data_IF_212191408919
#
_entry.id   IF_212191408919
#
_cell.length_a   1.000
_cell.length_b   1.000
_cell.length_c   1.000
_cell.angle_alpha   90.00
_cell.angle_beta   90.00
_cell.angle_gamma   90.00
#
_symmetry.space_group_name_H-M   'P 1'
#
loop_
_entity.id
_entity.type
_entity.pdbx_description
1 polymer ?
#
# COMPACT_ATOMS: atom_id res chain seq x y z
N UNK A 1 -48.94 17.95 71.23
CA UNK A 1 -48.65 18.72 70.25
C UNK A 1 -48.21 18.27 69.11
N UNK A 2 -48.71 17.99 68.13
CA UNK A 2 -48.20 17.78 67.11
C UNK A 2 -47.38 18.67 66.01
N UNK A 3 -46.54 18.62 65.32
CA UNK A 3 -45.54 19.51 64.79
C UNK A 3 -45.13 18.74 62.84
N UNK A 4 -46.36 19.54 62.28
CA UNK A 4 -46.79 19.39 60.95
C UNK A 4 -45.19 19.17 60.00
N UNK A 5 -45.07 18.50 59.46
CA UNK A 5 -43.61 18.46 58.60
C UNK A 5 -44.58 18.49 56.81
N UNK A 6 -43.86 19.75 56.29
CA UNK A 6 -44.70 20.21 54.90
C UNK A 6 -43.66 19.71 54.22
N UNK A 7 -44.18 19.28 53.01
CA UNK A 7 -43.72 18.61 52.31
C UNK A 7 -43.43 19.15 50.58
N UNK A 8 -42.12 20.03 50.56
CA UNK A 8 -41.79 20.57 49.21
C UNK A 8 -42.01 19.55 48.36
N UNK A 9 -42.68 19.56 47.06
CA UNK A 9 -42.20 19.28 45.70
C UNK A 9 -41.84 20.09 44.66
N UNK A 10 -40.86 19.50 44.45
CA UNK A 10 -39.88 20.47 43.22
C UNK A 10 -40.44 19.84 42.03
N UNK A 11 -41.10 20.15 41.38
CA UNK A 11 -41.63 19.96 39.69
C UNK A 11 -40.18 20.54 38.92
N UNK A 12 -39.36 19.50 39.16
CA UNK A 12 -38.20 19.55 37.33
C UNK A 12 -38.76 19.46 36.12
N UNK A 13 -39.10 20.76 35.84
CA UNK A 13 -39.06 20.63 34.68
C UNK A 13 -38.09 20.08 33.27
N UNK A 14 -38.73 19.17 32.70
CA UNK A 14 -37.33 18.61 31.87
C UNK A 14 -37.27 19.31 30.80
N UNK A 15 -36.00 20.45 30.81
CA UNK A 15 -35.63 20.66 28.93
C UNK A 15 -35.26 19.46 28.44
N UNK A 16 -36.41 19.36 27.51
CA UNK A 16 -36.20 18.19 26.27
C UNK A 16 -35.19 18.96 25.26
N UNK A 17 -33.73 18.91 25.38
CA UNK A 17 -33.15 19.49 24.63
C UNK A 17 -32.80 18.11 23.30
N UNK A 18 -33.48 18.73 22.04
CA UNK A 18 -33.35 17.84 21.15
C UNK A 18 -31.78 18.50 20.72
N UNK A 19 -31.26 17.38 20.33
CA UNK A 19 -29.67 17.36 20.04
C UNK A 19 -29.70 17.73 18.87
N UNK A 20 -29.91 18.64 18.02
CA UNK A 20 -28.95 19.36 17.02
C UNK A 20 -27.64 18.17 16.91
N UNK A 21 -27.37 17.65 15.66
CA UNK A 21 -26.15 17.55 15.55
C UNK A 21 -24.91 18.88 15.60
N UNK A 22 -24.61 18.78 17.02
CA UNK A 22 -23.32 19.31 17.17
C UNK A 22 -22.05 18.78 16.03
N UNK A 23 -21.70 19.96 15.31
CA UNK A 23 -20.34 19.46 14.81
C UNK A 23 -19.43 19.25 15.61
N UNK A 24 -19.55 18.28 15.82
CA UNK A 24 -18.04 17.51 16.72
C UNK A 24 -17.03 18.05 16.19
N UNK A 25 -16.19 19.01 16.36
CA UNK A 25 -15.09 19.24 16.62
C UNK A 25 -14.20 17.81 16.64
N UNK A 26 -13.76 17.00 15.84
CA UNK A 26 -13.06 15.94 15.51
C UNK A 26 -12.01 16.25 16.58
N UNK A 27 -12.08 16.30 17.62
CA UNK A 27 -11.18 15.77 19.15
C UNK A 27 -9.52 15.19 18.61
N UNK A 28 -8.57 14.89 18.32
CA UNK A 28 -7.64 13.98 18.30
C UNK A 28 -7.48 13.18 19.54
N UNK A 29 -7.97 11.69 19.38
CA UNK A 29 -7.42 11.38 20.85
C UNK A 29 -6.16 10.86 20.89
N UNK A 30 -6.11 10.19 21.84
CA UNK A 30 -4.22 10.05 22.26
C UNK A 30 -4.79 8.93 22.96
N UNK A 31 -4.25 7.52 23.05
CA UNK A 31 -4.35 5.85 23.61
C UNK A 31 -2.83 5.57 23.69
N UNK A 32 -2.56 5.67 24.98
CA UNK A 32 -1.56 4.60 25.58
C UNK A 32 -1.90 3.10 25.91
N UNK A 33 -1.08 2.31 25.06
CA UNK A 33 -1.29 1.09 25.01
C UNK A 33 -1.75 0.59 23.77
N UNK A 34 -2.52 -1.02 23.91
CA UNK A 34 -3.07 -1.21 22.70
C UNK A 34 -4.73 -0.82 22.59
N UNK A 35 -5.18 -0.68 21.01
CA UNK A 35 -6.67 -0.20 21.57
C UNK A 35 -7.17 -0.98 20.36
N UNK A 36 -8.72 -1.58 20.53
CA UNK A 36 -9.33 -1.79 19.43
C UNK A 36 -11.01 -0.93 18.96
N UNK A 37 -10.47 -0.73 17.85
CA UNK A 37 -11.87 -0.38 17.50
C UNK A 37 -13.20 -1.46 16.82
N UNK A 38 -14.38 -0.96 17.54
CA UNK A 38 -14.67 -2.12 17.76
C UNK A 38 -15.62 -2.40 16.53
N UNK A 39 -16.00 -3.63 16.13
CA UNK A 39 -16.94 -4.20 15.49
C UNK A 39 -18.27 -3.43 15.42
N UNK A 40 -18.87 -2.96 13.95
CA UNK A 40 -19.88 -2.21 13.70
C UNK A 40 -19.77 -0.44 14.05
N UNK A 41 -18.67 -0.23 14.62
CA UNK A 41 -18.85 1.40 15.53
C UNK A 41 -17.79 1.77 14.47
N UNK A 42 -18.30 3.75 14.90
CA UNK A 42 -17.46 4.81 14.02
C UNK A 42 -16.74 5.26 15.43
N UNK A 43 -15.68 5.43 14.55
CA UNK A 43 -14.22 6.37 15.58
C UNK A 43 -14.37 7.67 15.06
N UNK A 44 -14.90 8.41 15.48
CA UNK A 44 -14.98 10.08 14.72
C UNK A 44 -13.67 11.04 15.13
N UNK A 45 -12.95 11.43 14.39
CA UNK A 45 -12.44 11.75 14.46
C UNK A 45 -10.20 11.21 14.20
N UNK A 46 -9.23 11.99 14.27
CA UNK A 46 -8.21 11.30 14.86
C UNK A 46 -7.47 10.11 15.50
N UNK A 47 -7.15 9.28 15.36
CA UNK A 47 -6.89 8.52 16.55
C UNK A 47 -5.21 8.07 16.31
N UNK A 48 -4.77 8.25 17.41
CA UNK A 48 -3.42 8.67 17.75
C UNK A 48 -3.32 7.23 18.64
N UNK A 49 -2.37 6.28 18.67
CA UNK A 49 -2.42 5.10 19.54
C UNK A 49 -0.71 4.75 19.91
N UNK A 50 -0.40 4.70 21.38
CA UNK A 50 1.11 4.58 21.06
C UNK A 50 1.11 2.50 21.68
N UNK A 51 1.24 2.24 20.99
CA UNK A 51 1.07 0.57 21.00
C UNK A 51 0.08 0.02 19.62
N UNK A 52 -0.62 -1.53 20.11
CA UNK A 52 -1.23 -2.09 18.79
C UNK A 52 -2.30 -1.47 18.39
N UNK A 53 -2.66 -1.19 17.22
CA UNK A 53 -4.12 -0.73 16.88
C UNK A 53 -5.28 -2.20 16.20
N UNK A 54 -5.78 -2.74 16.51
CA UNK A 54 -7.11 -3.50 15.83
C UNK A 54 -8.32 -2.82 15.45
N UNK A 55 -8.15 -2.44 13.92
CA UNK A 55 -9.58 -2.29 13.40
C UNK A 55 -10.55 -3.14 13.04
N UNK A 56 -11.61 -3.79 14.00
CA UNK A 56 -12.35 -4.75 14.25
C UNK A 56 -13.44 -4.55 12.88
N UNK A 57 -13.58 -5.88 12.21
CA UNK A 57 -14.73 -6.17 10.95
C UNK A 57 -15.90 -4.96 11.18
N UNK A 58 -16.31 -4.08 9.66
CA UNK A 58 -16.92 -3.35 9.64
C UNK A 58 -16.82 -1.99 10.02
N UNK A 59 -15.98 -1.86 11.35
CA UNK A 59 -15.40 -0.94 11.62
C UNK A 59 -15.47 0.36 11.18
N UNK A 60 -15.68 1.73 11.45
CA UNK A 60 -15.17 2.85 10.95
C UNK A 60 -14.05 3.99 11.37
N UNK A 61 -12.64 4.45 10.73
CA UNK A 61 -12.47 5.30 11.29
C UNK A 61 -12.41 6.73 10.48
N UNK A 62 -13.01 7.77 10.83
CA UNK A 62 -13.14 8.89 10.39
C UNK A 62 -12.47 10.04 9.89
N UNK A 63 -11.51 9.96 10.87
CA UNK A 63 -9.69 10.34 11.02
C UNK A 63 -8.84 9.60 10.14
N UNK A 64 -7.44 10.45 10.43
CA UNK A 64 -6.22 10.09 10.46
C UNK A 64 -6.13 8.51 11.76
N UNK A 65 -5.26 7.89 11.28
CA UNK A 65 -5.19 6.38 12.25
C UNK A 65 -3.57 6.56 12.17
N UNK A 66 -2.84 7.24 13.66
CA UNK A 66 -1.71 7.28 13.56
C UNK A 66 -0.79 6.43 14.52
N UNK A 67 -0.44 5.19 14.55
CA UNK A 67 0.05 4.62 15.53
C UNK A 67 1.80 3.99 15.56
N UNK A 68 1.60 4.21 16.83
CA UNK A 68 3.24 3.49 17.16
C UNK A 68 3.24 1.98 17.41
N UNK A 69 3.46 1.03 16.63
CA UNK A 69 3.34 -0.18 16.41
C UNK A 69 2.11 -0.84 15.53
N UNK A 70 1.45 -2.15 15.59
CA UNK A 70 1.06 -2.80 14.43
C UNK A 70 -0.10 -2.19 14.59
N UNK A 71 -0.33 -2.26 13.11
CA UNK A 71 -1.79 -1.92 12.83
C UNK A 71 -2.62 -2.93 12.19
N UNK A 72 -3.45 -3.28 12.40
CA UNK A 72 -4.62 -4.29 11.72
C UNK A 72 -6.14 -4.06 11.31
N UNK A 73 -6.25 -3.98 10.28
CA UNK A 73 -7.41 -3.15 9.45
C UNK A 73 -7.86 -4.75 8.73
N UNK A 74 -9.12 -5.26 9.60
CA UNK A 74 -9.79 -6.41 9.61
C UNK A 74 -11.25 -6.17 8.73
N UNK A 75 -11.97 -7.28 7.96
CA UNK A 75 -12.56 -7.69 7.04
C UNK A 75 -13.70 -6.17 6.71
N UNK A 76 -14.08 -5.66 5.78
CA UNK A 76 -15.05 -4.49 5.62
C UNK A 76 -14.79 -3.21 6.15
N UNK A 77 -13.42 -3.37 7.47
CA UNK A 77 -13.47 -2.13 8.03
C UNK A 77 -13.13 -0.60 6.95
N UNK A 78 -13.36 0.52 7.47
CA UNK A 78 -12.95 1.43 6.52
C UNK A 78 -12.27 2.33 7.44
N UNK A 79 -10.98 2.94 6.61
CA UNK A 79 -10.25 4.21 7.21
C UNK A 79 -10.50 5.55 6.07
N UNK A 80 -11.11 6.36 6.50
CA UNK A 80 -10.96 6.85 5.36
C UNK A 80 -10.53 8.26 5.19
N UNK A 81 -9.32 8.39 5.78
CA UNK A 81 -7.85 9.69 6.01
C UNK A 81 -6.99 8.86 5.91
N UNK A 82 -5.98 8.86 6.35
CA UNK A 82 -4.40 8.23 5.99
C UNK A 82 -4.24 7.57 7.15
N UNK A 83 -3.53 6.21 6.82
CA UNK A 83 -3.72 5.44 7.97
C UNK A 83 -1.56 5.66 8.21
N UNK A 84 -1.01 5.93 9.25
CA UNK A 84 0.65 6.00 9.91
C UNK A 84 0.55 5.40 10.47
N UNK A 85 1.97 4.41 10.66
CA UNK A 85 2.83 3.60 11.33
C UNK A 85 3.75 3.85 11.37
N UNK A 86 4.60 4.13 12.45
CA UNK A 86 6.10 4.03 13.36
C UNK A 86 6.49 3.35 14.01
N UNK A 87 7.49 2.47 13.25
CA UNK A 87 8.13 1.19 14.25
C UNK A 87 6.85 0.28 14.50
N UNK A 88 6.15 -0.49 13.58
CA UNK A 88 5.27 -1.24 13.30
C UNK A 88 4.98 -2.12 12.09
N UNK A 89 4.12 -3.04 11.92
CA UNK A 89 3.79 -3.42 10.85
C UNK A 89 2.29 -2.93 10.80
N UNK A 90 2.03 -2.42 9.07
CA UNK A 90 0.66 -2.54 8.95
C UNK A 90 -0.07 -4.12 7.86
N UNK A 91 -1.07 -4.17 8.30
CA UNK A 91 -1.95 -5.28 7.65
C UNK A 91 -3.19 -5.05 7.35
N UNK A 92 -3.27 -4.49 6.00
CA UNK A 92 -4.81 -3.99 5.16
C UNK A 92 -5.34 -5.45 4.51
N UNK A 93 -6.49 -6.63 5.55
CA UNK A 93 -6.75 -7.37 5.29
C UNK A 93 -8.77 -7.51 5.30
N UNK A 94 -9.16 -7.36 3.78
CA UNK A 94 -10.02 -7.07 3.72
C UNK A 94 -10.49 -6.16 3.67
N UNK A 95 -10.03 -4.71 3.53
CA UNK A 95 -10.04 -3.31 4.41
C UNK A 95 -10.30 -2.41 3.22
N UNK A 96 -10.81 -1.37 3.72
CA UNK A 96 -10.76 -0.03 2.44
C UNK A 96 -10.04 1.33 3.39
N UNK A 97 -9.40 1.86 3.08
CA UNK A 97 -8.49 3.11 2.73
C UNK A 97 -9.13 3.57 1.80
N UNK A 98 -9.56 5.36 2.55
CA UNK A 98 -9.84 6.31 1.15
C UNK A 98 -8.37 6.71 0.65
N UNK A 99 -7.68 7.18 1.32
CA UNK A 99 -6.42 7.98 1.36
C UNK A 99 -5.12 6.67 1.02
N UNK A 100 -3.72 7.29 1.60
CA UNK A 100 -2.74 6.53 1.77
C UNK A 100 -2.60 5.81 3.00
N UNK A 101 -2.00 4.98 2.41
CA UNK A 101 -1.32 3.89 3.77
C UNK A 101 0.48 4.03 4.07
N UNK A 102 0.84 4.18 5.11
CA UNK A 102 2.38 4.93 5.14
C UNK A 102 2.82 3.89 6.70
N UNK A 103 3.65 3.09 5.99
CA UNK A 103 4.71 2.75 7.58
C UNK A 103 6.13 3.48 7.18
N UNK A 104 6.93 3.86 7.96
CA UNK A 104 8.37 3.94 8.79
C UNK A 104 8.73 3.40 9.82
N UNK A 105 10.26 3.41 9.68
CA UNK A 105 10.63 2.75 10.32
C UNK A 105 10.65 1.22 10.63
N UNK A 106 11.02 0.78 11.97
CA UNK A 106 10.92 -0.75 11.61
C UNK A 106 9.44 -1.47 11.72
N UNK A 107 9.02 -2.63 10.46
CA UNK A 107 7.86 -2.99 10.44
C UNK A 107 8.11 -3.67 8.75
N UNK A 108 6.41 -3.89 8.15
CA UNK A 108 6.36 -3.81 6.81
C UNK A 108 5.10 -3.71 6.66
N UNK A 109 4.84 -3.37 5.29
CA UNK A 109 3.93 -2.97 4.71
C UNK A 109 2.86 -4.09 4.25
N UNK A 110 1.63 -4.60 4.41
CA UNK A 110 0.73 -5.48 3.37
C UNK A 110 -0.52 -5.51 3.30
N UNK A 111 -0.81 -5.73 1.89
CA UNK A 111 -2.11 -4.97 1.47
C UNK A 111 -2.39 -6.69 1.01
N UNK A 112 -3.88 -6.94 1.66
CA UNK A 112 -3.96 -8.06 1.20
C UNK A 112 -5.06 -8.40 0.06
N UNK A 113 -5.64 -9.44 -0.53
CA UNK A 113 -6.50 -9.58 -1.41
C UNK A 113 -7.62 -9.42 -1.31
N UNK A 114 -8.24 -8.82 -2.10
CA UNK A 114 -9.76 -7.97 -1.55
C UNK A 114 -9.80 -6.73 -0.48
N UNK A 115 -8.68 -6.57 -0.52
CA UNK A 115 -8.10 -4.55 0.02
C UNK A 115 -8.68 -3.58 -0.99
N UNK A 116 -9.03 -2.75 -0.44
CA UNK A 116 -9.26 -1.34 -1.51
C UNK A 116 -8.41 0.01 -1.09
N UNK A 117 -7.02 0.17 -1.96
CA UNK A 117 -6.24 1.63 -0.78
C UNK A 117 -6.52 2.55 -2.03
N UNK A 118 -7.13 3.46 -1.90
CA UNK A 118 -7.45 4.15 -3.48
C UNK A 118 -7.10 5.27 -3.40
N UNK A 119 -5.41 5.68 -2.41
CA UNK A 119 -4.10 6.64 -2.56
C UNK A 119 -3.14 5.40 -2.51
N UNK A 120 -2.20 6.57 -2.32
CA UNK A 120 -0.55 5.56 -2.26
C UNK A 120 -0.30 5.01 -1.13
N UNK A 121 0.77 4.26 -1.28
CA UNK A 121 1.36 2.73 -0.10
C UNK A 121 3.13 2.95 0.11
N UNK A 122 3.02 3.47 0.90
CA UNK A 122 4.41 3.62 1.10
C UNK A 122 4.92 3.22 2.18
N UNK A 123 6.11 2.45 2.28
CA UNK A 123 7.01 1.62 3.46
C UNK A 123 8.33 2.27 3.46
N UNK A 124 8.94 2.62 4.63
CA UNK A 124 10.18 3.61 4.59
C UNK A 124 11.32 2.98 5.45
N UNK A 125 10.96 1.56 5.90
CA UNK A 125 11.77 1.00 6.28
C UNK A 125 12.27 -0.28 5.71
N UNK A 126 13.20 -1.14 6.88
CA UNK A 126 13.80 -2.47 5.98
C UNK A 126 12.62 -3.45 5.76
N UNK A 127 11.58 -3.26 5.46
CA UNK A 127 10.41 -4.12 5.55
C UNK A 127 9.54 -4.16 4.27
N UNK A 128 9.53 -5.40 4.01
CA UNK A 128 8.89 -5.59 2.76
C UNK A 128 7.62 -4.89 2.33
N UNK A 129 6.97 -4.46 1.53
CA UNK A 129 6.37 -3.78 0.62
C UNK A 129 5.23 -5.17 -0.06
N UNK A 130 4.39 -5.30 0.82
CA UNK A 130 2.93 -6.31 -0.69
C UNK A 130 1.72 -6.25 -1.02
N UNK A 131 1.80 -6.05 -2.01
CA UNK A 131 0.33 -5.97 -2.99
C UNK A 131 -0.86 -6.70 -3.01
N UNK A 132 -1.01 -7.35 -2.72
CA UNK A 132 -2.00 -8.75 -2.98
C UNK A 132 -3.54 -8.28 -3.46
N UNK A 133 -3.57 -6.69 -3.03
CA UNK A 133 -5.09 -6.35 -3.18
C UNK A 133 -5.17 -5.05 -4.29
N UNK A 134 -5.83 -4.00 -4.52
CA UNK A 134 -5.96 -2.98 -5.33
C UNK A 134 -4.96 -1.81 -4.73
N UNK A 135 -4.98 -0.92 -4.89
CA UNK A 135 -3.80 0.15 -4.56
C UNK A 135 -4.64 1.32 -6.10
N UNK A 136 -5.03 2.12 -5.71
CA UNK A 136 -5.24 3.47 -6.83
C UNK A 136 -4.40 3.80 -6.92
N UNK A 137 -3.25 4.09 -6.32
CA UNK A 137 -2.23 5.09 -5.95
C UNK A 137 -0.60 4.61 -6.67
N UNK A 138 0.21 5.22 -6.02
CA UNK A 138 1.55 4.46 -6.62
C UNK A 138 2.07 3.71 -5.51
N UNK A 139 2.66 3.29 -5.50
CA UNK A 139 3.13 2.05 -4.37
C UNK A 139 5.16 2.77 -4.31
N UNK A 140 5.86 2.77 -3.06
CA UNK A 140 7.25 2.94 -3.07
C UNK A 140 7.55 1.92 -1.80
N UNK A 141 8.60 1.73 -2.17
CA UNK A 141 9.34 1.03 -1.09
C UNK A 141 10.91 1.91 -1.02
N UNK A 142 11.10 2.25 0.22
CA UNK A 142 11.98 2.89 0.06
C UNK A 142 13.55 2.45 1.40
N UNK A 143 13.53 1.01 1.50
CA UNK A 143 14.61 0.89 2.58
C UNK A 143 15.28 -0.13 1.71
N UNK A 144 15.63 -1.31 2.62
CA UNK A 144 16.49 -3.02 2.00
C UNK A 144 15.24 -3.70 1.95
N UNK A 145 14.25 -3.66 1.73
CA UNK A 145 13.09 -4.35 1.91
C UNK A 145 12.37 -4.71 0.23
N UNK A 146 11.87 -6.02 0.13
CA UNK A 146 11.46 -6.27 -1.36
C UNK A 146 9.93 -5.55 -1.47
N UNK A 147 9.77 -5.54 -2.66
CA UNK A 147 8.33 -4.56 -3.71
C UNK A 147 8.42 -6.21 -3.92
N UNK A 148 6.63 -6.06 -3.75
CA UNK A 148 6.04 -7.44 -4.20
C UNK A 148 4.58 -7.39 -4.17
N UNK A 149 4.36 -7.41 -5.88
CA UNK A 149 3.23 -6.91 -6.60
C UNK A 149 2.47 -8.43 -6.76
N UNK A 150 1.41 -8.49 -6.39
CA UNK A 150 0.58 -9.75 -6.98
C UNK A 150 -0.89 -9.32 -7.27
N UNK A 151 -0.83 -7.94 -6.88
CA UNK A 151 -2.71 -7.67 -7.12
C UNK A 151 -2.22 -6.49 -7.78
N UNK A 152 -3.18 -5.23 -8.17
CA UNK A 152 -3.38 -4.36 -8.93
C UNK A 152 -3.05 -3.00 -8.68
N UNK A 153 -2.43 -2.72 -9.28
CA UNK A 153 -1.56 -1.00 -9.17
C UNK A 153 -2.26 0.29 -10.22
N UNK A 154 -3.04 0.89 -10.12
CA UNK A 154 -3.63 1.91 -10.91
C UNK A 154 -2.16 3.28 -11.37
N UNK A 155 -1.38 3.30 -10.55
CA UNK A 155 0.15 4.32 -11.18
C UNK A 155 1.12 3.16 -11.02
N UNK A 156 2.78 4.10 -10.23
CA UNK A 156 3.57 3.31 -10.34
C UNK A 156 4.22 2.83 -9.31
N UNK A 157 4.86 1.81 -9.45
CA UNK A 157 5.60 1.14 -8.59
C UNK A 157 7.37 1.08 -8.50
N UNK A 158 7.50 1.32 -7.17
CA UNK A 158 9.17 2.30 -6.69
C UNK A 158 9.53 1.45 -6.10
N UNK A 159 10.46 0.80 -5.86
CA UNK A 159 11.85 0.79 -4.98
C UNK A 159 13.00 1.37 -4.90
N UNK A 160 13.41 1.92 -3.72
CA UNK A 160 14.39 2.54 -3.16
C UNK A 160 15.71 1.98 -2.36
N UNK A 161 15.96 0.59 -2.50
CA UNK A 161 16.65 0.37 -1.45
C UNK A 161 17.33 -0.86 -2.28
N UNK A 162 17.86 -1.62 -1.54
CA UNK A 162 18.68 -3.13 -1.89
C UNK A 162 17.73 -3.91 -2.20
N UNK A 163 16.76 -3.90 -2.19
CA UNK A 163 15.37 -4.80 -2.22
C UNK A 163 15.43 -5.43 -3.58
N UNK A 164 14.04 -6.42 -4.01
CA UNK A 164 13.76 -6.58 -5.35
C UNK A 164 12.41 -6.28 -5.28
N UNK A 165 12.17 -5.82 -6.82
CA UNK A 165 11.04 -5.71 -7.42
C UNK A 165 10.56 -6.85 -7.90
N UNK A 166 9.71 -7.31 -7.23
CA UNK A 166 8.89 -8.70 -8.01
C UNK A 166 7.40 -8.32 -8.46
N UNK A 167 7.07 -8.29 -9.96
CA UNK A 167 5.31 -8.08 -10.65
C UNK A 167 4.79 -9.46 -10.70
N UNK A 168 4.26 -10.35 -10.17
CA UNK A 168 3.04 -11.04 -10.44
C UNK A 168 2.03 -10.77 -11.17
N UNK A 169 1.28 -9.69 -10.82
CA UNK A 169 0.03 -8.69 -10.34
C UNK A 169 0.09 -7.88 -12.10
N UNK A 170 -0.55 -6.89 -11.73
CA UNK A 170 -0.63 -5.31 -12.61
C UNK A 170 0.09 -3.93 -12.45
N UNK A 171 0.24 -3.52 -12.61
CA UNK A 171 1.28 -2.12 -12.57
C UNK A 171 0.69 -1.36 -13.76
N UNK A 172 0.33 -0.39 -13.77
CA UNK A 172 -0.62 0.61 -14.58
C UNK A 172 0.97 1.27 -15.21
N UNK A 173 1.68 1.82 -14.37
CA UNK A 173 1.95 2.82 -14.70
C UNK A 173 3.97 1.91 -14.53
N UNK A 174 4.77 3.13 -14.44
CA UNK A 174 6.48 2.37 -14.44
C UNK A 174 6.65 2.01 -13.22
N UNK A 175 7.66 0.52 -13.47
CA UNK A 175 7.97 -0.25 -12.75
C UNK A 175 9.55 0.21 -12.07
N UNK A 176 9.92 0.52 -11.33
CA UNK A 176 11.72 0.99 -11.27
C UNK A 176 12.16 0.57 -10.03
N UNK A 177 13.35 -0.11 -9.88
CA UNK A 177 14.15 -0.10 -9.04
C UNK A 177 15.23 0.89 -8.89
N UNK A 178 16.01 1.35 -7.86
CA UNK A 178 16.20 2.28 -7.93
C UNK A 178 18.31 2.48 -7.24
N UNK A 179 18.51 1.31 -6.68
CA UNK A 179 19.66 1.08 -5.89
C UNK A 179 19.85 -0.49 -6.49
N UNK A 180 20.71 -1.28 -5.87
CA UNK A 180 21.24 -2.61 -5.75
C UNK A 180 20.07 -3.81 -5.71
N UNK A 181 19.49 -4.78 -6.83
CA UNK A 181 18.63 -5.55 -6.68
C UNK A 181 18.00 -6.36 -8.13
N UNK A 182 17.13 -6.94 -8.17
CA UNK A 182 16.19 -7.37 -9.46
C UNK A 182 14.91 -6.53 -9.76
N UNK A 183 14.25 -6.93 -10.52
CA UNK A 183 13.49 -6.42 -10.90
C UNK A 183 13.00 -7.89 -11.94
N UNK A 184 11.70 -8.06 -11.27
CA UNK A 184 11.22 -9.40 -11.87
C UNK A 184 9.60 -8.73 -12.06
N UNK A 185 9.56 -9.36 -13.61
CA UNK A 185 8.40 -9.43 -14.36
C UNK A 185 7.90 -10.48 -14.82
N UNK A 186 7.31 -10.89 -13.82
CA UNK A 186 6.17 -12.38 -14.66
C UNK A 186 4.85 -12.93 -14.16
N UNK A 187 4.18 -11.92 -15.14
CA UNK A 187 2.69 -11.60 -15.13
C UNK A 187 2.11 -13.33 -16.73
N UNK A 188 0.76 -13.87 -15.71
CA UNK A 188 0.68 -14.34 -16.97
C UNK A 188 -0.55 -14.03 -18.09
N UNK A 189 0.28 -13.49 -18.96
CA UNK A 189 -0.51 -12.88 -20.70
C UNK A 189 -2.07 -13.88 -21.01
N UNK A 190 -2.25 -14.77 -20.22
CA UNK A 190 -4.18 -15.41 -20.45
C UNK A 190 -5.01 -14.55 -20.26
N UNK A 191 -4.68 -13.53 -20.27
CA UNK A 191 -6.11 -12.69 -19.36
C UNK A 191 -6.21 -11.17 -19.74
N UNK A 192 -5.58 -10.92 -20.68
CA UNK A 192 -5.70 -9.55 -21.38
C UNK A 192 -5.16 -8.51 -21.20
N UNK A 193 -4.93 -8.01 -19.67
CA UNK A 193 -4.76 -7.26 -18.85
C UNK A 193 -4.49 -7.47 -17.13
N UNK A 194 -2.71 -8.79 -18.00
CA UNK A 194 -1.77 -8.91 -16.36
C UNK A 194 -0.51 -8.38 -17.02
N UNK A 195 0.30 -7.60 -16.13
CA UNK A 195 1.24 -6.93 -16.75
C UNK A 195 1.95 -5.45 -16.18
N UNK A 196 2.72 -5.29 -17.00
CA UNK A 196 3.00 -3.78 -16.68
C UNK A 196 3.01 -2.59 -17.78
N UNK A 197 2.14 -2.02 -17.63
CA UNK A 197 1.38 -0.94 -18.93
C UNK A 197 2.78 0.79 -19.31
N UNK A 198 3.49 0.76 -17.90
CA UNK A 198 4.72 2.04 -18.35
C UNK A 198 5.97 0.76 -18.81
N UNK A 199 7.36 1.41 -18.84
CA UNK A 199 8.65 1.07 -18.56
C UNK A 199 8.79 0.52 -17.56
N UNK A 200 9.45 -0.55 -17.74
CA UNK A 200 10.63 -1.11 -16.80
C UNK A 200 11.62 -0.85 -16.28
N UNK A 201 12.05 -0.45 -15.41
CA UNK A 201 13.76 0.15 -15.24
C UNK A 201 14.05 -0.72 -14.21
N UNK A 202 15.57 -1.17 -14.31
CA UNK A 202 16.69 -0.87 -13.34
C UNK A 202 17.47 -0.01 -13.27
N UNK A 203 18.01 0.49 -12.66
CA UNK A 203 18.78 1.50 -12.27
C UNK A 203 20.59 1.40 -11.89
N UNK A 204 21.01 0.19 -10.93
CA UNK A 204 22.06 0.33 -10.25
C UNK A 204 22.92 -1.04 -10.67
N UNK A 205 23.57 -2.07 -9.75
CA UNK A 205 24.01 -3.21 -10.00
C UNK A 205 22.68 -4.20 -10.02
N UNK A 206 22.39 -4.97 -10.77
CA UNK A 206 21.61 -6.20 -10.81
C UNK A 206 21.14 -6.84 -12.13
N UNK A 207 19.62 -7.48 -11.95
CA UNK A 207 19.22 -7.95 -13.11
C UNK A 207 17.67 -7.97 -13.84
N UNK A 208 17.54 -7.33 -14.80
CA UNK A 208 15.89 -6.92 -15.50
C UNK A 208 15.58 -8.43 -16.06
N UNK A 209 14.77 -8.84 -15.28
CA UNK A 209 14.39 -10.36 -15.63
C UNK A 209 12.84 -10.24 -16.07
N UNK A 210 12.62 -10.51 -17.27
CA UNK A 210 11.35 -10.22 -17.87
C UNK A 210 10.79 -11.37 -18.47
N UNK A 211 9.70 -11.99 -17.63
CA UNK A 211 9.11 -13.79 -18.14
C UNK A 211 7.43 -13.14 -18.38
N UNK A 212 6.94 -12.00 -18.21
CA UNK A 212 5.10 -11.94 -18.54
C UNK A 212 5.42 -10.47 -19.46
N UNK A 213 4.29 -9.90 -19.32
CA UNK A 213 4.02 -8.72 -20.05
C UNK A 213 4.48 -7.14 -19.86
N UNK A 214 5.11 -6.88 -20.88
CA UNK A 214 5.70 -5.19 -20.30
C UNK A 214 4.88 -4.26 -21.91
N UNK A 215 3.99 -3.68 -21.36
CA UNK A 215 3.37 -2.62 -22.57
C UNK A 215 4.29 -1.09 -22.27
N UNK A 216 6.02 -1.31 -22.55
CA UNK A 216 6.47 -0.28 -22.26
C UNK A 216 7.83 -0.76 -23.13
N UNK A 217 8.90 0.06 -22.31
CA UNK A 217 10.69 -0.29 -23.05
C UNK A 217 10.78 -1.14 -21.32
N UNK A 218 11.68 -2.30 -21.62
CA UNK A 218 11.97 -3.07 -20.76
C UNK A 218 14.02 -2.81 -20.86
N UNK A 219 14.47 -1.38 -19.44
CA UNK A 219 15.80 -1.00 -19.81
C UNK A 219 16.22 -1.18 -18.26
N UNK A 220 17.58 -1.50 -18.42
CA UNK A 220 18.61 -1.60 -17.55
C UNK A 220 19.86 -0.05 -17.22
N UNK A 221 19.83 0.49 -15.86
CA UNK A 221 20.54 1.43 -16.42
C UNK A 221 21.61 1.39 -15.99
N UNK A 222 21.88 0.51 -15.58
CA UNK A 222 23.37 0.43 -14.30
C UNK A 222 24.43 -0.67 -14.62
N UNK A 223 24.86 -1.51 -14.04
CA UNK A 223 26.27 -2.38 -14.48
C UNK A 223 25.45 -3.99 -14.40
N UNK A 224 24.41 -3.99 -14.72
CA UNK A 224 23.38 -5.47 -14.84
C UNK A 224 23.30 -6.21 -15.84
N UNK A 225 22.27 -6.74 -16.23
CA UNK A 225 22.00 -7.65 -17.47
C UNK A 225 20.00 -7.44 -17.63
N UNK A 226 20.35 -7.75 -19.14
CA UNK A 226 18.50 -8.19 -19.34
C UNK A 226 18.43 -9.69 -19.95
N UNK A 227 17.31 -10.39 -19.14
CA UNK A 227 16.85 -11.52 -19.37
C UNK A 227 15.52 -11.30 -19.76
N UNK A 228 15.15 -11.79 -21.20
CA UNK A 228 13.60 -12.02 -21.98
C UNK A 228 13.34 -13.21 -21.96
N UNK A 229 12.51 -13.83 -20.96
CA UNK A 229 11.78 -15.29 -21.53
C UNK A 229 11.09 -15.41 -22.10
N UNK A 230 11.15 -16.67 -23.03
CA UNK A 230 10.44 -17.45 -24.20
C UNK A 230 9.01 -16.71 -23.91
N UNK A 231 8.20 -16.58 -23.25
CA UNK A 231 6.56 -15.71 -23.02
C UNK A 231 6.84 -14.32 -22.51
N UNK A 232 7.73 -13.92 -22.70
CA UNK A 232 7.82 -12.53 -22.42
C UNK A 232 7.22 -11.51 -23.71
N UNK A 233 6.13 -10.94 -23.05
CA UNK A 233 6.13 -9.93 -24.93
C UNK A 233 6.22 -8.38 -24.03
N UNK A 234 7.18 -8.05 -25.34
CA UNK A 234 8.00 -6.14 -24.95
C UNK A 234 7.40 -5.10 -26.15
N UNK A 235 6.63 -4.40 -25.84
CA UNK A 235 5.70 -3.54 -27.01
C UNK A 235 6.73 -2.08 -27.17
N UNK A 236 7.80 -2.16 -26.30
CA UNK A 236 8.74 -1.19 -26.19
C UNK A 236 10.27 -1.40 -26.94
N UNK A 237 10.88 -1.24 -26.69
CA UNK A 237 12.59 -1.00 -26.73
C UNK A 237 13.14 -2.68 -25.45
N UNK A 238 13.81 -3.02 -25.97
CA UNK A 238 14.74 -3.48 -24.94
C UNK A 238 16.12 -2.95 -24.88
N UNK A 239 16.58 -2.53 -23.49
CA UNK A 239 17.70 -1.28 -23.50
C UNK A 239 18.46 -1.87 -22.54
N UNK A 240 19.81 -2.07 -22.85
CA UNK A 240 20.68 -2.30 -21.85
C UNK A 240 22.01 -0.90 -22.23
N UNK A 241 22.28 -0.52 -21.11
CA UNK A 241 22.54 0.94 -20.72
C UNK A 241 24.26 1.39 -20.85
N UNK A 242 24.91 0.16 -19.69
CA UNK A 242 26.00 0.20 -19.25
C UNK A 242 26.70 -1.39 -19.64
N UNK A 243 27.41 -1.66 -18.95
CA UNK A 243 28.12 -3.13 -19.04
C UNK A 243 27.21 -4.37 -18.56
N UNK A 244 26.86 -4.77 -19.74
CA UNK A 244 26.06 -5.73 -19.59
C UNK A 244 25.45 -6.84 -20.40
N UNK A 245 24.83 -7.96 -20.65
CA UNK A 245 24.59 -8.71 -21.85
C UNK A 245 22.92 -8.69 -22.18
N UNK A 246 22.36 -8.59 -22.86
CA UNK A 246 20.96 -8.61 -23.64
C UNK A 246 21.00 -9.93 -23.77
N UNK A 247 19.75 -11.08 -22.82
CA UNK A 247 19.54 -12.22 -23.23
C UNK A 247 18.61 -12.64 -23.94
N UNK A 248 17.96 -12.77 -25.18
CA UNK A 248 16.72 -12.89 -25.51
C UNK A 248 16.22 -14.68 -25.72
N UNK A 249 15.26 -14.80 -24.87
CA UNK A 249 15.24 -16.47 -25.34
C UNK A 249 14.57 -16.67 -26.03
N UNK A 250 14.55 -17.74 -27.55
CA UNK A 250 13.60 -18.00 -28.72
C UNK A 250 12.55 -18.23 -27.91
N UNK A 251 11.47 -17.37 -28.48
CA UNK A 251 10.18 -17.24 -28.42
C UNK A 251 9.64 -16.02 -27.84
N UNK A 252 10.59 -15.36 -27.19
CA UNK A 252 9.99 -14.05 -26.54
C UNK A 252 9.89 -12.85 -27.97
N UNK A 253 8.14 -11.93 -27.52
CA UNK A 253 7.96 -11.26 -28.70
C UNK A 253 8.20 -9.61 -28.67
N UNK A 254 9.21 -9.14 -29.04
CA UNK A 254 9.75 -7.55 -28.75
C UNK A 254 9.44 -6.58 -29.86
N UNK A 255 8.58 -6.12 -29.59
CA UNK A 255 8.00 -5.29 -31.40
C UNK A 255 9.08 -4.10 -31.51
N UNK A 256 9.72 -3.83 -30.05
CA UNK A 256 10.74 -2.69 -30.53
C UNK A 256 12.11 -3.12 -30.85
N UNK A 257 13.20 -2.36 -30.25
CA UNK A 257 14.33 -2.94 -30.84
C UNK A 257 14.95 -3.45 -29.35
N UNK A 258 15.85 -3.85 -29.95
CA UNK A 258 17.37 -4.59 -28.48
C UNK A 258 17.91 -3.61 -28.79
N UNK A 259 18.61 -2.79 -27.99
CA UNK A 259 19.85 -2.08 -27.74
C UNK A 259 20.64 -2.41 -26.75
N UNK A 260 22.07 -2.75 -27.05
CA UNK A 260 23.04 -2.23 -26.03
C UNK A 260 24.29 -1.69 -25.91
N UNK A 261 24.38 -0.64 -25.63
CA UNK A 261 25.16 0.50 -25.36
C UNK A 261 26.68 0.16 -24.38
N UNK A 262 27.46 -0.29 -25.67
CA UNK A 262 28.56 -0.12 -24.25
C UNK A 262 29.41 1.18 -23.59
#
# INVERSE_FOLDING_TARGET
MRTSRILAVATCAALLAVGLPAAANAATSVHEGDFTVREGTTYVGDLRVNGDVVVAAGATVSGNLIVTGDVTLRGGSVVTQTVVVTDGTITVARATVIKNVRQTGAGGLAIYQGSDVRGDVSEQGDGNLSVNGDVGGAIAEAGDGALNVRGTVDESAKEQGSGNVLVLGTVRGRVAEYDGGYVVVETDAKAGVTGTTGDVLEHDLGALIVRGHVNGTARELGGGSITVGRTAVITGNVVESEDGDVLVVTGAKIAGKVVTTP
#
